data_IF_332065511317
#
_entry.id   IF_332065511317
#
_cell.length_a   1.000
_cell.length_b   1.000
_cell.length_c   1.000
_cell.angle_alpha   90.00
_cell.angle_beta   90.00
_cell.angle_gamma   90.00
#
_symmetry.space_group_name_H-M   'P 1'
#
loop_
_entity.id
_entity.type
_entity.pdbx_description
1 polymer ?
#
# COMPACT_ATOMS: atom_id res chain seq x y z
N UNK A 1 -9.34 -36.24 21.92
CA UNK A 1 -8.39 -35.19 21.83
C UNK A 1 -7.96 -35.06 20.49
N UNK A 2 -9.12 -34.50 19.72
CA UNK A 2 -8.66 -33.94 18.30
C UNK A 2 -8.01 -32.93 18.34
N UNK A 3 -6.74 -32.66 17.85
CA UNK A 3 -6.55 -31.78 16.89
C UNK A 3 -7.11 -31.03 15.67
N UNK A 4 -7.89 -29.66 16.17
CA UNK A 4 -7.99 -29.13 15.28
C UNK A 4 -7.13 -29.01 14.08
N UNK A 5 -7.36 -29.13 13.07
CA UNK A 5 -6.08 -28.26 12.37
C UNK A 5 -6.33 -26.82 11.85
N UNK A 6 -5.35 -25.92 12.30
CA UNK A 6 -4.92 -24.61 12.16
C UNK A 6 -4.71 -24.34 10.48
N UNK A 7 -6.02 -24.74 9.98
CA UNK A 7 -5.60 -24.01 8.36
C UNK A 7 -6.30 -22.90 8.35
N UNK A 8 -5.35 -21.96 9.12
CA UNK A 8 -5.18 -20.10 8.94
C UNK A 8 -5.07 -19.34 7.84
N UNK A 9 -5.77 -18.57 7.05
CA UNK A 9 -5.72 -17.71 6.32
C UNK A 9 -4.55 -16.69 7.14
N UNK A 10 -3.31 -16.45 6.66
CA UNK A 10 -2.47 -15.27 7.04
C UNK A 10 -3.41 -14.39 7.75
N UNK A 11 -3.25 -13.93 9.14
CA UNK A 11 -3.39 -12.65 9.68
C UNK A 11 -2.69 -10.96 9.27
N UNK A 12 -3.60 -10.33 9.93
CA UNK A 12 -2.86 -9.20 9.94
C UNK A 12 -2.00 -9.05 10.31
N UNK A 13 -1.51 -9.68 11.50
CA UNK A 13 -0.52 -9.88 12.19
C UNK A 13 0.62 -10.73 11.99
N UNK A 14 0.50 -11.54 10.64
CA UNK A 14 1.51 -12.14 10.00
C UNK A 14 2.20 -11.46 8.72
N UNK A 15 1.13 -10.73 8.21
CA UNK A 15 2.12 -9.59 6.88
C UNK A 15 2.18 -8.32 7.71
N UNK A 16 1.85 -7.71 8.90
CA UNK A 16 2.65 -6.97 9.30
C UNK A 16 4.48 -7.26 10.00
N UNK A 17 4.12 -8.90 10.45
CA UNK A 17 5.40 -9.28 10.91
C UNK A 17 6.12 -9.58 9.73
N UNK A 18 5.71 -9.66 8.21
CA UNK A 18 6.63 -9.58 7.11
C UNK A 18 7.01 -8.44 6.51
N UNK A 19 6.15 -7.23 7.23
CA UNK A 19 6.32 -5.67 6.51
C UNK A 19 7.65 -5.88 7.38
N UNK A 20 7.98 -5.75 9.14
CA UNK A 20 8.77 -5.57 9.80
C UNK A 20 10.01 -5.94 9.53
N UNK A 21 10.19 -7.75 9.21
CA UNK A 21 11.23 -8.33 8.59
C UNK A 21 11.66 -7.76 8.13
N UNK A 22 11.06 -7.22 6.65
CA UNK A 22 11.16 -6.53 5.84
C UNK A 22 12.27 -5.26 5.78
N UNK A 23 11.57 -4.04 6.56
CA UNK A 23 11.95 -2.97 7.21
C UNK A 23 13.86 -3.51 8.27
N UNK A 24 13.66 -4.55 8.92
CA UNK A 24 14.79 -5.24 9.26
C UNK A 24 15.85 -5.29 8.11
N UNK A 25 15.71 -5.67 7.45
CA UNK A 25 16.29 -6.06 5.91
C UNK A 25 16.99 -5.09 5.11
N UNK A 26 15.91 -3.94 5.35
CA UNK A 26 16.36 -2.54 4.26
C UNK A 26 17.21 -2.16 5.10
N UNK A 27 17.42 -1.97 6.69
CA UNK A 27 18.32 -1.16 7.76
C UNK A 27 19.53 -2.14 7.87
N UNK A 28 19.81 -3.53 7.91
CA UNK A 28 20.87 -3.98 7.25
C UNK A 28 21.64 -3.74 6.20
N UNK A 29 21.09 -3.44 5.20
CA UNK A 29 21.57 -3.54 3.64
C UNK A 29 21.87 -2.12 3.55
N UNK A 30 21.25 -1.21 3.95
CA UNK A 30 21.33 0.37 3.68
C UNK A 30 21.86 0.95 4.55
N UNK A 31 21.74 0.45 6.02
CA UNK A 31 21.91 1.63 7.24
C UNK A 31 21.13 2.72 7.57
N UNK A 32 21.19 4.01 7.79
CA UNK A 32 20.60 4.74 8.08
C UNK A 32 20.35 5.56 7.00
N UNK A 33 18.85 6.08 7.01
CA UNK A 33 18.58 6.76 5.59
C UNK A 33 17.87 8.29 5.80
N UNK A 34 18.39 9.51 5.83
CA UNK A 34 17.42 10.67 6.16
C UNK A 34 17.26 11.10 4.91
N UNK A 35 16.62 11.34 3.98
CA UNK A 35 16.54 11.88 2.48
C UNK A 35 15.32 12.65 2.86
N UNK A 36 15.54 14.07 1.93
CA UNK A 36 14.23 14.64 1.81
C UNK A 36 13.50 14.70 1.41
N UNK A 37 11.89 14.68 2.19
CA UNK A 37 10.97 13.73 1.52
C UNK A 37 10.80 14.05 0.05
N UNK A 38 10.64 15.12 -0.60
CA UNK A 38 10.74 15.18 -2.39
C UNK A 38 9.46 14.58 -2.56
N UNK A 39 8.35 15.62 -2.33
CA UNK A 39 6.92 15.95 -2.05
C UNK A 39 6.31 17.51 -2.24
N UNK A 40 5.50 17.33 -2.78
CA UNK A 40 4.04 18.33 -2.64
C UNK A 40 4.51 19.60 -3.89
N UNK A 41 4.34 20.85 -4.03
CA UNK A 41 4.33 21.45 -5.24
C UNK A 41 5.78 22.37 -5.68
N UNK A 42 6.69 21.65 -4.85
CA UNK A 42 8.08 22.47 -5.12
C UNK A 42 8.90 21.36 -5.88
N UNK A 43 8.05 20.20 -5.73
CA UNK A 43 8.75 18.20 -6.30
C UNK A 43 8.26 18.80 -7.26
N UNK A 44 8.79 18.74 -8.84
CA UNK A 44 8.49 18.83 -10.09
C UNK A 44 7.44 17.52 -10.51
N UNK A 45 6.78 16.85 -10.05
CA UNK A 45 6.10 16.06 -10.12
C UNK A 45 4.97 16.75 -11.14
N UNK A 46 4.43 17.54 -11.60
CA UNK A 46 4.14 19.00 -12.37
C UNK A 46 4.80 17.87 -13.38
N UNK A 47 6.24 17.70 -13.69
CA UNK A 47 6.64 17.30 -15.15
C UNK A 47 5.99 15.94 -15.92
N UNK A 48 5.73 14.83 -14.33
CA UNK A 48 5.07 14.13 -15.14
C UNK A 48 3.39 14.00 -15.45
N UNK A 49 2.83 14.20 -16.13
CA UNK A 49 1.21 14.40 -16.01
C UNK A 49 0.51 13.32 -15.08
N UNK A 50 1.13 12.37 -15.25
CA UNK A 50 0.33 10.79 -14.52
C UNK A 50 0.68 10.90 -13.16
N UNK A 51 1.23 11.95 -12.16
CA UNK A 51 1.61 11.73 -10.84
C UNK A 51 -0.05 12.94 -10.35
N UNK A 52 -0.59 13.46 -11.37
CA UNK A 52 -1.62 14.43 -10.90
C UNK A 52 -2.70 13.73 -10.15
N UNK A 53 -2.82 14.13 -8.48
CA UNK A 53 -4.05 13.49 -7.95
C UNK A 53 -5.52 13.44 -8.70
N UNK A 54 -5.45 14.37 -9.59
CA UNK A 54 -7.36 14.37 -9.98
C UNK A 54 -7.46 13.36 -11.06
N UNK A 55 -6.25 13.14 -11.61
CA UNK A 55 -6.04 12.18 -12.74
C UNK A 55 -6.35 10.66 -12.25
N UNK A 56 -5.53 10.59 -10.85
CA UNK A 56 -5.20 9.27 -10.05
C UNK A 56 -6.77 8.88 -9.46
N UNK A 57 -7.24 10.08 -8.77
CA UNK A 57 -8.59 9.88 -8.40
C UNK A 57 -9.56 9.50 -9.37
N UNK A 58 -9.77 10.38 -10.43
CA UNK A 58 -10.47 10.19 -11.82
C UNK A 58 -10.31 8.76 -12.42
N UNK A 59 -9.63 8.34 -12.64
CA UNK A 59 -9.03 7.35 -12.79
C UNK A 59 -9.27 6.48 -11.96
N UNK A 60 -9.10 5.80 -10.81
CA UNK A 60 -9.69 4.91 -9.58
C UNK A 60 -11.18 5.56 -9.33
N UNK A 61 -11.87 6.08 -9.67
CA UNK A 61 -13.53 6.05 -9.34
C UNK A 61 -14.35 5.55 -10.99
N UNK A 62 -13.62 5.63 -11.90
CA UNK A 62 -14.02 5.56 -13.05
C UNK A 62 -13.80 3.93 -13.75
N UNK A 63 -12.68 3.31 -12.52
CA UNK A 63 -12.67 2.01 -12.80
C UNK A 63 -13.56 1.23 -11.87
N UNK A 64 -14.07 1.52 -11.01
CA UNK A 64 -14.94 1.18 -9.72
C UNK A 64 -16.04 1.10 -10.07
N UNK A 65 -16.66 1.84 -10.62
CA UNK A 65 -17.66 2.49 -12.04
C UNK A 65 -18.05 2.03 -12.74
N UNK A 66 -16.97 1.30 -13.51
CA UNK A 66 -17.63 -0.08 -14.33
C UNK A 66 -16.90 -1.48 -13.80
N UNK A 67 -16.96 -1.82 -12.85
CA UNK A 67 -16.70 -3.15 -12.05
C UNK A 67 -15.01 -3.44 -12.90
N UNK A 68 -14.44 -3.02 -12.87
CA UNK A 68 -13.17 -2.98 -13.37
C UNK A 68 -11.98 -2.02 -12.23
N UNK A 69 -12.45 -1.86 -11.30
CA UNK A 69 -11.46 -1.39 -10.04
C UNK A 69 -10.29 -2.09 -9.59
N UNK A 70 -9.18 -2.14 -9.59
CA UNK A 70 -7.99 -3.00 -8.82
C UNK A 70 -7.49 -2.77 -7.74
N UNK A 71 -6.52 -2.98 -7.12
CA UNK A 71 -5.69 -3.17 -5.97
C UNK A 71 -4.66 -2.03 -6.27
N UNK A 72 -4.12 -2.06 -7.88
CA UNK A 72 -3.26 -1.33 -8.58
C UNK A 72 -3.77 0.45 -8.63
N UNK A 73 -5.30 0.42 -8.59
CA UNK A 73 -6.01 2.02 -8.87
C UNK A 73 -5.93 2.66 -7.50
N UNK A 74 -6.36 1.75 -6.42
CA UNK A 74 -6.34 2.45 -5.38
C UNK A 74 -4.79 2.79 -4.50
N UNK A 75 -3.76 1.43 -5.02
CA UNK A 75 -2.64 2.15 -4.50
C UNK A 75 -1.66 3.03 -5.42
N UNK A 76 -2.14 3.68 -6.59
CA UNK A 76 -1.88 4.20 -7.52
C UNK A 76 -2.32 6.15 -7.01
N UNK A 77 -3.50 5.61 -6.28
CA UNK A 77 -4.26 7.29 -5.63
C UNK A 77 -3.75 7.89 -4.63
N UNK A 78 -3.51 6.57 -3.55
CA UNK A 78 -2.81 7.23 -2.80
C UNK A 78 -1.21 7.32 -2.88
N UNK A 79 -0.67 6.66 -4.03
CA UNK A 79 0.50 7.18 -3.99
C UNK A 79 0.34 8.75 -4.37
N UNK A 80 -0.13 8.92 -5.56
CA UNK A 80 -0.73 10.56 -5.99
C UNK A 80 -0.81 11.39 -4.64
N UNK A 81 -1.44 11.00 -4.02
CA UNK A 81 -1.80 11.51 -2.70
C UNK A 81 -0.72 12.43 -2.04
N UNK A 82 0.14 11.41 -1.45
CA UNK A 82 0.77 11.40 -0.89
C UNK A 82 2.19 12.15 -1.56
N UNK A 83 2.47 11.98 -2.63
CA UNK A 83 3.20 12.69 -3.60
C UNK A 83 2.99 14.03 -3.86
N UNK A 84 1.47 14.24 -3.93
CA UNK A 84 0.95 15.95 -3.80
C UNK A 84 1.33 16.26 -2.46
N UNK A 85 1.32 16.13 -1.42
CA UNK A 85 1.50 16.10 -0.60
C UNK A 85 2.72 17.32 0.31
N UNK A 86 3.04 18.66 0.54
CA UNK A 86 4.00 19.47 1.62
C UNK A 86 4.14 19.24 2.93
N UNK A 87 3.06 19.41 3.42
CA UNK A 87 2.71 19.64 4.97
C UNK A 87 3.43 18.05 5.43
N UNK A 88 4.58 17.89 6.29
CA UNK A 88 5.04 16.85 7.16
C UNK A 88 3.61 15.96 7.42
N UNK A 89 3.19 16.89 8.30
CA UNK A 89 1.98 15.25 9.51
C UNK A 89 0.79 15.07 8.52
N UNK A 90 0.51 15.63 7.48
CA UNK A 90 -0.51 14.94 6.59
C UNK A 90 0.47 14.25 5.44
N UNK A 91 1.55 14.48 5.19
CA UNK A 91 2.47 13.63 4.14
C UNK A 91 2.48 12.40 5.01
N UNK A 92 2.89 12.56 6.34
CA UNK A 92 2.77 10.97 7.00
C UNK A 92 1.69 10.45 7.22
N UNK A 93 0.40 10.69 7.04
CA UNK A 93 -0.82 10.74 6.92
C UNK A 93 -0.95 9.80 5.99
N UNK A 94 -1.07 10.63 4.57
CA UNK A 94 -1.30 9.78 3.43
C UNK A 94 -0.24 8.34 2.88
N UNK A 95 1.07 8.77 3.45
CA UNK A 95 1.77 7.50 3.70
C UNK A 95 1.38 6.25 4.49
N UNK A 96 0.71 6.58 5.50
CA UNK A 96 0.40 5.85 6.10
C UNK A 96 -0.87 5.16 5.77
N UNK A 97 -1.56 5.55 4.88
CA UNK A 97 -2.40 5.35 4.09
C UNK A 97 -2.39 4.70 2.82
N UNK A 98 -1.26 4.64 1.77
CA UNK A 98 -0.28 3.77 1.12
C UNK A 98 -0.02 2.91 1.67
N UNK A 99 0.44 2.89 2.60
CA UNK A 99 1.22 1.58 3.63
C UNK A 99 0.48 0.94 3.68
N UNK A 100 -1.15 1.21 4.30
CA UNK A 100 -2.60 0.76 4.18
C UNK A 100 -2.66 -0.40 3.71
N UNK A 101 -2.92 0.18 2.10
CA UNK A 101 -2.98 0.11 0.93
C UNK A 101 -2.74 -1.83 0.93
N UNK A 102 -1.15 -1.00 1.00
CA UNK A 102 -0.27 -2.47 0.48
C UNK A 102 -0.48 -3.72 0.94
N UNK A 103 -0.31 -3.27 2.35
CA UNK A 103 -0.51 -4.22 3.65
C UNK A 103 -2.35 -5.07 3.15
N UNK A 104 -2.96 -4.70 2.60
CA UNK A 104 -4.55 -5.14 2.64
C UNK A 104 -4.32 -5.61 1.18
N UNK A 105 -3.34 -5.18 -0.09
CA UNK A 105 -3.64 -6.36 -1.00
C UNK A 105 -2.74 -7.13 -0.97
N UNK A 106 -1.64 -7.42 0.08
CA UNK A 106 -0.99 -8.63 0.45
C UNK A 106 -1.80 -9.36 1.11
N UNK A 107 -2.48 -9.22 2.33
CA UNK A 107 -3.76 -9.67 2.89
C UNK A 107 -4.77 -10.14 1.64
N UNK A 108 -4.81 -9.51 1.10
CA UNK A 108 -6.15 -10.02 -0.42
C UNK A 108 -5.42 -10.99 -1.27
N UNK A 109 -3.80 -11.07 -1.34
CA UNK A 109 -3.01 -12.18 -2.28
C UNK A 109 -3.09 -13.03 -1.31
N UNK A 110 -3.03 -13.53 0.16
CA UNK A 110 -2.75 -14.96 0.37
C UNK A 110 -4.16 -15.29 1.02
N UNK A 111 -5.42 -14.32 1.36
CA UNK A 111 -6.33 -14.79 1.18
C UNK A 111 -7.01 -15.62 -0.11
N UNK A 112 -6.43 -15.67 -1.47
CA UNK A 112 -7.17 -15.99 -2.56
C UNK A 112 -5.83 -17.00 -2.71
N UNK A 113 -4.68 -17.33 -2.72
CA UNK A 113 -3.90 -18.79 -2.02
C UNK A 113 -4.25 -19.41 -0.93
N UNK A 114 -4.80 -19.19 0.09
CA UNK A 114 -5.74 -20.12 1.02
C UNK A 114 -6.47 -21.09 0.42
N UNK A 115 -6.16 -22.64 0.35
CA UNK A 115 -6.98 -23.80 0.18
C UNK A 115 -8.24 -23.44 0.61
N UNK A 116 -9.50 -23.69 -0.56
CA UNK A 116 -10.97 -23.56 0.02
C UNK A 116 -11.28 -24.37 1.01
N UNK A 117 -11.57 -24.39 2.26
CA UNK A 117 -11.89 -25.33 3.48
C UNK A 117 -12.94 -26.22 2.97
N UNK A 118 -12.44 -27.56 2.82
CA UNK A 118 -13.85 -28.66 2.56
C UNK A 118 -14.83 -28.58 3.56
N UNK A 119 -16.08 -28.39 3.20
CA UNK A 119 -17.42 -28.77 3.95
C UNK A 119 -17.35 -30.08 4.98
#
# INVERSE_FOLDING_TARGET
>A
MNSSAMLGTMSLTDVLADVAAERARQDARWGEQNHPDGTGADYTLSEVPELDVRFARTRCDRAFERGAGSWEHILYEEFCEAMAEDDPARLRAELLQLAAVAVHWMEAIDARQAPAAQP
#
